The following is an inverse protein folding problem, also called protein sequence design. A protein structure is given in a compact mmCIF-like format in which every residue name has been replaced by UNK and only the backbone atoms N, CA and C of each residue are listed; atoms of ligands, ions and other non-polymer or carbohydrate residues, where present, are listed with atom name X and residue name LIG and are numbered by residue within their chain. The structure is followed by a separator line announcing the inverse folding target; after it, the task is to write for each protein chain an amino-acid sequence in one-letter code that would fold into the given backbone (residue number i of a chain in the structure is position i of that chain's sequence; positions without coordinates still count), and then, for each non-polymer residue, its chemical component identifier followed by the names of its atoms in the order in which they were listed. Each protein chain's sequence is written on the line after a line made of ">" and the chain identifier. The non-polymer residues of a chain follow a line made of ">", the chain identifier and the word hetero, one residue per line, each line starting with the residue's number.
data_IF_150300604953
#
_entry.id   IF_150300604953
#
_cell.length_a   1.000
_cell.length_b   1.000
_cell.length_c   1.000
_cell.angle_alpha   90.00
_cell.angle_beta   90.00
_cell.angle_gamma   90.00
#
_symmetry.space_group_name_H-M   'P 1'
#
loop_
_entity.id
_entity.type
_entity.pdbx_description
1 polymer ?
#
# COMPACT_ATOMS: atom_id res chain seq x y z
N UNK A 1 -29.59 36.79 -11.04
CA UNK A 1 -29.77 35.58 -10.53
C UNK A 1 -28.26 35.21 -10.97
N UNK A 2 -27.19 35.22 -9.74
CA UNK A 2 -25.80 34.46 -10.57
C UNK A 2 -25.72 33.49 -9.98
N UNK A 3 -25.58 32.35 -10.73
CA UNK A 3 -24.89 31.25 -10.39
C UNK A 3 -23.85 30.98 -9.49
N UNK A 4 -23.46 30.56 -8.48
CA UNK A 4 -22.61 30.34 -7.95
C UNK A 4 -21.26 29.93 -8.64
N UNK A 5 -19.82 30.51 -9.09
CA UNK A 5 -18.85 29.34 -9.88
C UNK A 5 -18.60 28.19 -8.83
N UNK A 6 -18.67 27.08 -9.05
CA UNK A 6 -18.05 25.69 -8.18
C UNK A 6 -16.38 25.99 -9.01
N UNK A 7 -16.07 26.34 -7.62
CA UNK A 7 -14.33 26.57 -7.65
C UNK A 7 -13.86 25.29 -8.02
N UNK A 8 -13.04 24.64 -8.75
CA UNK A 8 -12.42 23.62 -8.93
C UNK A 8 -11.59 23.16 -7.71
N UNK A 9 -11.43 21.82 -7.19
CA UNK A 9 -10.81 21.66 -6.32
C UNK A 9 -9.69 21.61 -6.49
N UNK A 10 -8.60 21.99 -5.69
CA UNK A 10 -7.11 23.00 -5.41
C UNK A 10 -6.47 20.91 -4.97
N UNK A 11 -5.34 21.20 -5.86
CA UNK A 11 -5.03 19.54 -5.35
C UNK A 11 -3.30 20.10 -4.75
N UNK A 12 -2.85 19.00 -4.05
CA UNK A 12 -1.70 19.43 -3.51
C UNK A 12 -0.38 18.65 -3.74
N UNK A 13 0.85 18.91 -4.14
CA UNK A 13 1.80 17.54 -4.42
C UNK A 13 1.77 16.62 -3.41
N UNK A 14 2.42 15.48 -4.20
CA UNK A 14 2.51 14.55 -3.46
C UNK A 14 3.62 14.64 -2.03
N UNK A 15 4.77 15.75 -1.87
CA UNK A 15 5.35 15.74 -0.41
C UNK A 15 4.33 16.53 0.80
N UNK A 16 3.24 16.73 0.26
CA UNK A 16 1.86 16.87 1.44
C UNK A 16 1.72 15.48 2.29
N UNK A 17 2.10 14.39 1.85
CA UNK A 17 2.17 13.17 2.61
C UNK A 17 3.66 13.13 3.61
N UNK A 18 4.13 13.78 3.46
CA UNK A 18 6.01 13.64 4.55
C UNK A 18 5.27 13.49 5.66
N UNK A 19 4.36 14.30 6.17
CA UNK A 19 3.83 13.59 7.68
C UNK A 19 3.20 12.60 8.25
N UNK A 20 1.98 12.56 7.40
CA UNK A 20 0.96 11.49 7.51
C UNK A 20 1.77 10.17 7.43
N UNK A 21 2.82 10.09 6.33
CA UNK A 21 3.31 8.43 6.09
C UNK A 21 4.28 8.31 6.87
N UNK A 22 5.27 9.49 7.14
CA UNK A 22 5.89 8.96 8.65
C UNK A 22 5.16 8.29 10.21
N UNK A 23 4.16 8.91 10.33
CA UNK A 23 3.07 8.40 11.36
C UNK A 23 3.04 6.69 10.61
N UNK A 24 2.73 6.43 9.52
CA UNK A 24 2.47 4.82 9.22
C UNK A 24 3.40 3.94 9.16
N UNK A 25 5.11 4.34 8.77
CA UNK A 25 5.87 3.89 8.38
C UNK A 25 5.99 3.49 9.77
N UNK A 26 5.98 4.15 11.05
CA UNK A 26 6.41 3.61 12.30
C UNK A 26 5.86 2.70 12.99
N UNK A 27 4.23 2.11 12.70
CA UNK A 27 3.25 0.88 12.95
C UNK A 27 3.68 -0.39 12.71
N UNK A 28 3.71 -1.29 13.80
CA UNK A 28 3.71 -2.69 13.11
C UNK A 28 2.30 -3.31 12.30
N UNK A 29 2.74 -3.19 11.13
CA UNK A 29 1.91 -3.41 9.86
C UNK A 29 0.99 -5.05 10.19
N UNK A 30 1.61 -5.86 11.15
CA UNK A 30 1.44 -7.26 11.58
C UNK A 30 -0.16 -7.48 11.84
N UNK A 31 -0.02 -6.45 12.70
CA UNK A 31 -1.40 -6.22 13.58
C UNK A 31 -2.69 -5.34 13.08
N UNK A 32 -2.38 -4.57 11.57
CA UNK A 32 -3.09 -3.78 10.98
C UNK A 32 -4.43 -4.37 10.61
N UNK A 33 -5.88 -3.88 10.76
CA UNK A 33 -6.66 -4.16 10.01
C UNK A 33 -6.81 -4.15 8.42
N UNK A 34 -6.72 -4.33 7.60
CA UNK A 34 -7.22 -4.90 6.51
C UNK A 34 -8.73 -5.26 5.33
N UNK A 35 -8.60 -4.32 4.63
CA UNK A 35 -9.92 -5.02 3.92
C UNK A 35 -9.10 -5.48 2.57
N UNK A 36 -9.90 -6.49 1.82
CA UNK A 36 -9.09 -6.92 0.57
C UNK A 36 -10.00 -5.74 -0.59
N UNK A 37 -9.39 -5.24 -1.04
CA UNK A 37 -10.35 -4.09 -2.42
C UNK A 37 -11.14 -5.25 -3.19
N UNK A 38 -10.52 -6.96 -3.73
CA UNK A 38 -11.72 -7.41 -4.22
C UNK A 38 -12.99 -7.95 -3.69
N UNK A 39 -12.51 -8.88 -3.13
CA UNK A 39 -13.61 -9.51 -2.06
C UNK A 39 -14.27 -8.83 -0.70
N UNK A 40 -13.43 -7.75 -0.99
CA UNK A 40 -14.31 -7.13 0.88
C UNK A 40 -14.08 -8.30 1.82
N UNK A 41 -13.41 -8.86 2.15
CA UNK A 41 -12.69 -9.87 3.52
C UNK A 41 -12.31 -8.63 4.45
N UNK A 42 -12.57 -8.51 5.80
CA UNK A 42 -11.76 -7.93 6.52
C UNK A 42 -10.79 -8.92 7.66
N UNK A 43 -9.69 -8.27 8.28
CA UNK A 43 -9.18 -9.42 9.23
C UNK A 43 -7.53 -8.58 9.05
N UNK A 44 -6.30 -9.31 9.88
CA UNK A 44 -5.33 -8.73 10.60
C UNK A 44 -4.61 -8.84 9.32
N UNK A 45 -3.67 -7.82 9.12
CA UNK A 45 -2.76 -7.72 7.86
C UNK A 45 -1.83 -9.54 8.02
N UNK A 46 -1.37 -10.00 9.15
CA UNK A 46 -0.78 -11.12 9.34
C UNK A 46 -1.69 -12.62 8.49
N UNK A 47 -2.94 -11.93 8.44
CA UNK A 47 -3.58 -13.59 8.03
C UNK A 47 -3.33 -13.45 6.67
N UNK A 48 -2.92 -12.66 5.72
CA UNK A 48 -2.08 -12.62 4.43
C UNK A 48 -1.96 -14.16 4.02
N UNK A 49 -1.72 -14.63 2.87
CA UNK A 49 -0.61 -15.85 2.55
C UNK A 49 0.79 -15.29 2.08
N UNK A 50 1.62 -15.43 2.60
CA UNK A 50 3.23 -14.50 1.63
C UNK A 50 3.85 -16.26 1.47
N UNK A 51 4.07 -15.59 0.04
CA UNK A 51 5.21 -16.70 -0.71
C UNK A 51 6.54 -15.92 -0.94
N UNK A 52 7.67 -17.11 -0.73
CA UNK A 52 8.54 -16.45 -0.69
C UNK A 52 9.60 -17.21 -2.03
N UNK A 53 8.90 -17.64 -2.34
CA UNK A 53 9.56 -18.43 -3.54
C UNK A 53 9.50 -17.79 -4.55
N UNK A 54 10.96 -17.02 -4.87
CA UNK A 54 11.70 -16.14 -5.69
C UNK A 54 10.94 -14.68 -5.75
N UNK A 55 11.54 -13.77 -6.76
CA UNK A 55 13.19 -13.18 -6.12
C UNK A 55 12.77 -11.92 -4.74
N UNK A 56 11.01 -12.18 -4.24
CA UNK A 56 10.56 -11.60 -3.17
C UNK A 56 9.37 -12.34 -2.27
N UNK A 57 8.30 -11.46 -1.70
CA UNK A 57 7.75 -11.51 -1.18
C UNK A 57 6.40 -11.20 -2.15
N UNK A 58 5.62 -12.39 -2.03
CA UNK A 58 4.15 -12.14 -3.10
C UNK A 58 3.23 -12.43 -2.08
N UNK A 59 2.17 -11.22 -1.00
CA UNK A 59 1.33 -11.84 -0.31
C UNK A 59 0.16 -11.48 -1.34
N UNK A 60 -0.86 -12.53 -0.62
CA UNK A 60 -2.35 -12.89 -1.15
C UNK A 60 -3.46 -12.65 -0.34
N UNK A 61 -4.43 -12.61 -0.78
CA UNK A 61 -5.58 -12.88 0.23
C UNK A 61 -5.90 -13.84 0.42
N UNK A 62 -5.98 -14.23 1.71
CA UNK A 62 -6.80 -16.00 1.84
C UNK A 62 -7.95 -16.37 0.94
N UNK A 63 -8.85 -14.94 0.79
CA UNK A 63 -10.24 -15.42 0.69
C UNK A 63 -10.35 -15.45 -1.24
N UNK A 64 -9.83 -14.64 -1.63
CA UNK A 64 -9.59 -14.63 -3.38
C UNK A 64 -8.47 -14.41 -3.93
N UNK A 65 -7.09 -15.04 -3.30
CA UNK A 65 -5.94 -15.22 -3.70
C UNK A 65 -5.45 -13.74 -4.96
N UNK A 66 -5.71 -12.66 -4.73
CA UNK A 66 -5.77 -11.56 -5.51
C UNK A 66 -4.28 -10.88 -4.49
N UNK A 67 -3.14 -10.56 -5.57
CA UNK A 67 -2.78 -10.09 -4.70
C UNK A 67 -2.36 -8.89 -4.30
N UNK A 68 -2.25 -8.42 -2.49
CA UNK A 68 -2.26 -7.14 -1.97
C UNK A 68 -0.99 -6.75 -2.31
N UNK A 69 0.23 -7.58 -1.88
CA UNK A 69 1.49 -6.49 -1.62
C UNK A 69 2.72 -7.42 -2.11
N UNK A 70 3.43 -7.08 -2.98
CA UNK A 70 5.05 -7.44 -3.55
C UNK A 70 5.92 -7.23 -3.12
N UNK A 71 6.89 -7.63 -2.32
CA UNK A 71 7.95 -7.21 -1.77
C UNK A 71 9.59 -7.68 -2.21
N UNK A 72 10.50 -6.92 -2.99
CA UNK A 72 11.50 -7.52 -3.50
C UNK A 72 12.58 -6.73 -3.16
N UNK A 73 13.88 -7.30 -2.62
CA UNK A 73 14.98 -6.65 -2.01
C UNK A 73 16.41 -7.01 -2.54
N UNK A 74 16.56 -6.24 -3.45
CA UNK A 74 17.74 -6.36 -4.26
C UNK A 74 19.37 -4.80 -4.09
N UNK A 75 19.81 -5.52 -3.73
CA UNK A 75 21.31 -4.40 -3.46
C UNK A 75 21.14 -3.21 -3.28
N UNK A 76 20.33 -3.40 -1.56
CA UNK A 76 19.99 -2.35 -0.56
C UNK A 76 18.89 -1.37 -0.84
N UNK A 77 18.43 -2.00 -2.24
CA UNK A 77 16.87 -1.11 -2.34
C UNK A 77 15.99 -2.25 -2.22
N UNK A 78 14.59 -1.65 -1.83
CA UNK A 78 13.48 -2.49 -1.71
C UNK A 78 12.63 -1.75 -2.03
N UNK A 79 11.88 -2.51 -3.27
CA UNK A 79 10.85 -2.60 -4.46
C UNK A 79 9.57 -3.06 -3.45
N UNK A 80 8.31 -2.18 -3.42
CA UNK A 80 6.96 -2.18 -2.74
C UNK A 80 5.96 -1.86 -3.64
N UNK A 81 5.33 -2.63 -3.94
CA UNK A 81 3.52 -2.85 -4.53
C UNK A 81 2.93 -3.08 -3.62
N UNK A 82 1.39 -2.16 -3.69
CA UNK A 82 0.50 -2.26 -2.86
C UNK A 82 -0.71 -2.55 -3.63
N UNK A 83 -0.49 -3.42 -4.97
CA UNK A 83 -1.58 -3.87 -5.67
C UNK A 83 -2.58 -3.00 -6.49
N UNK A 84 -2.02 -2.24 -7.64
CA UNK A 84 -3.01 -2.12 -8.16
C UNK A 84 -2.68 -0.08 -8.99
N UNK A 85 -1.39 0.12 -8.16
CA UNK A 85 -1.65 1.88 -8.64
C UNK A 85 -0.24 2.07 -8.65
N UNK A 86 1.22 1.14 -8.31
CA UNK A 86 2.49 1.34 -9.22
C UNK A 86 3.60 0.40 -8.25
N UNK A 87 4.46 0.98 -8.65
CA UNK A 87 5.74 0.66 -7.23
C UNK A 87 6.23 1.16 -6.83
N UNK A 88 6.51 1.48 -5.52
CA UNK A 88 8.16 2.47 -5.13
C UNK A 88 8.94 1.54 -4.54
N UNK A 89 10.36 2.88 -5.69
CA UNK A 89 11.68 2.05 -4.88
C UNK A 89 12.37 3.09 -3.64
N UNK A 90 12.89 2.47 -2.40
CA UNK A 90 13.04 2.78 -1.08
C UNK A 90 14.59 2.17 -1.11
N UNK A 91 15.28 3.39 -0.50
CA UNK A 91 16.95 3.22 -0.11
C UNK A 91 16.77 2.81 1.38
N UNK A 92 16.58 1.15 1.77
CA UNK A 92 16.91 1.18 3.08
C UNK A 92 18.30 1.10 3.03
N UNK A 93 18.67 1.61 4.73
CA UNK A 93 20.18 1.60 4.60
C UNK A 93 20.04 0.08 5.70
#
# INVERSE_FOLDING_TARGET
>A
MTTPSVSEPSHLDGNALAGPLSEVFRVDLTGATRRCAVCGITGAFAELRVYAECPGLVVRCPGCDTVVLRLVHEGGVLWLDLGGTGCLRLRVK
#
